data_IF_525713453231
#
_entry.id   IF_525713453231
#
_cell.length_a   1.000
_cell.length_b   1.000
_cell.length_c   1.000
_cell.angle_alpha   90.00
_cell.angle_beta   90.00
_cell.angle_gamma   90.00
#
_symmetry.space_group_name_H-M   'P 1'
#
loop_
_entity.id
_entity.type
_entity.pdbx_description
1 polymer ?
#
# COMPACT_ATOMS: atom_id res chain seq x y z
N UNK A 1 61.45 -6.99 41.44
CA UNK A 1 61.75 -6.42 40.51
C UNK A 1 60.27 -5.80 40.16
N UNK A 2 60.13 -5.14 40.17
CA UNK A 2 58.25 -4.59 39.32
C UNK A 2 57.82 -5.33 37.76
N UNK A 3 57.55 -5.95 37.68
CA UNK A 3 56.75 -6.32 36.37
C UNK A 3 56.35 -5.01 35.56
N UNK A 4 57.04 -4.53 34.69
CA UNK A 4 56.78 -2.80 34.29
C UNK A 4 56.04 -3.09 32.63
N UNK A 5 55.35 -4.46 32.37
CA UNK A 5 55.53 -4.67 31.34
C UNK A 5 53.37 -4.54 30.81
N UNK A 6 53.19 -4.09 29.76
CA UNK A 6 51.81 -3.45 29.40
C UNK A 6 51.16 -4.79 28.89
N UNK A 7 49.91 -5.15 29.34
CA UNK A 7 49.17 -5.91 28.81
C UNK A 7 47.96 -4.96 27.90
N UNK A 8 47.57 -5.74 26.54
CA UNK A 8 46.85 -4.63 25.79
C UNK A 8 45.07 -5.43 25.43
N UNK A 9 44.35 -5.27 25.27
CA UNK A 9 43.63 -5.39 25.65
C UNK A 9 42.45 -4.70 24.40
N UNK A 10 42.00 -5.42 23.37
CA UNK A 10 41.31 -5.32 22.30
C UNK A 10 39.80 -6.00 21.55
N UNK A 11 38.98 -5.01 21.67
CA UNK A 11 37.21 -6.17 21.46
C UNK A 11 37.59 -6.96 20.13
N UNK A 12 38.14 -6.29 19.20
CA UNK A 12 38.34 -6.94 18.07
C UNK A 12 39.98 -7.96 17.66
N UNK A 13 39.43 -8.69 16.85
CA UNK A 13 40.78 -9.58 16.60
C UNK A 13 41.66 -8.45 16.42
N UNK A 14 43.34 -8.23 16.38
CA UNK A 14 44.21 -7.92 16.00
C UNK A 14 44.32 -7.81 15.22
N UNK A 15 44.68 -7.04 14.19
CA UNK A 15 44.82 -7.02 12.52
C UNK A 15 46.32 -7.95 12.61
N UNK A 16 46.45 -8.86 11.36
CA UNK A 16 47.29 -9.58 11.23
C UNK A 16 48.73 -9.07 11.22
N UNK A 17 48.96 -7.54 10.74
CA UNK A 17 49.65 -6.43 10.66
C UNK A 17 50.73 -6.72 12.67
N UNK A 18 49.88 -6.46 12.96
CA UNK A 18 50.65 -6.79 14.48
C UNK A 18 51.27 -8.27 15.23
N UNK A 19 50.74 -9.32 14.64
CA UNK A 19 50.84 -10.61 14.91
C UNK A 19 52.75 -10.41 15.60
N UNK A 20 53.75 -9.92 14.32
CA UNK A 20 55.16 -9.91 14.96
C UNK A 20 55.68 -8.89 16.18
N UNK A 21 54.60 -8.21 16.69
CA UNK A 21 54.85 -7.74 17.66
C UNK A 21 54.29 -7.82 19.20
N UNK A 22 53.36 -9.09 19.13
CA UNK A 22 52.22 -9.33 20.53
C UNK A 22 53.21 -11.03 20.23
N UNK A 23 54.14 -11.69 20.64
CA UNK A 23 54.40 -12.87 21.05
C UNK A 23 53.26 -13.49 21.59
N UNK A 24 52.42 -14.99 21.32
CA UNK A 24 51.50 -15.02 21.48
C UNK A 24 49.72 -14.56 23.41
N UNK A 25 50.64 -13.96 23.96
CA UNK A 25 50.67 -13.41 25.03
C UNK A 25 50.09 -12.04 25.10
N UNK A 26 49.64 -11.28 23.86
CA UNK A 26 49.44 -10.10 23.73
C UNK A 26 50.28 -8.77 25.30
N UNK A 27 51.01 -8.82 25.11
CA UNK A 27 51.84 -8.33 26.36
C UNK A 27 53.27 -7.94 25.75
N UNK A 28 53.18 -6.14 25.87
CA UNK A 28 54.90 -5.81 25.50
C UNK A 28 55.40 -5.58 27.07
N UNK A 29 56.24 -6.62 26.28
CA UNK A 29 57.38 -6.96 27.89
C UNK A 29 58.79 -6.04 27.74
N UNK A 30 58.84 -5.04 26.75
CA UNK A 30 59.88 -3.87 26.49
C UNK A 30 58.99 -3.04 26.12
N UNK A 31 59.82 -1.72 26.29
CA UNK A 31 58.95 -0.56 26.22
C UNK A 31 58.89 0.03 24.69
N UNK A 32 60.40 -0.71 23.98
CA UNK A 32 60.76 -0.41 22.44
C UNK A 32 59.45 -1.17 22.14
N UNK A 33 58.37 -2.22 22.07
CA UNK A 33 57.92 -2.80 21.64
C UNK A 33 56.53 -2.18 22.24
N UNK A 34 56.40 -1.43 22.86
CA UNK A 34 55.08 -0.55 22.90
C UNK A 34 55.35 0.78 22.16
N UNK A 35 56.53 1.53 21.95
CA UNK A 35 56.80 2.08 21.29
C UNK A 35 56.29 2.24 19.70
N UNK A 36 56.78 0.88 19.28
CA UNK A 36 56.57 0.79 18.23
C UNK A 36 55.38 0.34 18.07
N UNK A 37 54.69 -0.35 18.93
CA UNK A 37 53.17 -0.46 18.36
C UNK A 37 52.53 0.96 18.20
N UNK A 38 52.58 2.03 19.23
CA UNK A 38 52.10 3.16 19.07
C UNK A 38 52.45 4.14 17.66
N UNK A 39 54.00 3.43 17.11
CA UNK A 39 54.28 4.28 15.94
C UNK A 39 53.34 3.21 14.16
N UNK A 40 53.03 2.53 14.83
CA UNK A 40 51.90 1.41 13.85
C UNK A 40 50.63 1.71 14.07
N UNK A 41 50.22 1.96 15.54
CA UNK A 41 48.67 3.26 15.24
C UNK A 41 48.42 4.06 14.72
N UNK A 42 49.50 5.30 14.30
CA UNK A 42 49.49 6.47 14.24
C UNK A 42 50.09 6.44 12.55
N UNK A 43 50.79 5.57 12.18
CA UNK A 43 50.10 4.81 10.66
C UNK A 43 49.07 4.39 10.31
N UNK A 44 48.37 3.74 11.03
CA UNK A 44 46.81 3.20 10.74
C UNK A 44 45.62 4.79 11.31
N UNK A 45 46.65 5.56 12.04
CA UNK A 45 46.19 6.92 11.78
C UNK A 45 46.11 7.96 10.56
N UNK A 46 46.65 7.52 9.65
CA UNK A 46 46.56 8.02 8.02
C UNK A 46 44.61 7.80 7.68
N UNK A 47 44.08 8.86 7.56
CA UNK A 47 42.89 9.31 7.63
C UNK A 47 42.36 8.04 6.51
N UNK A 48 42.01 6.50 6.31
CA UNK A 48 41.60 5.88 5.66
C UNK A 48 40.24 6.26 5.70
N UNK A 49 39.88 6.91 4.42
CA UNK A 49 38.59 7.11 4.26
C UNK A 49 37.55 6.62 3.77
N UNK A 50 37.07 6.55 5.29
CA UNK A 50 35.90 5.52 5.58
C UNK A 50 34.77 5.68 4.23
N UNK A 51 34.57 4.55 3.75
CA UNK A 51 33.63 4.15 2.92
C UNK A 51 32.24 5.39 3.98
N UNK A 52 31.01 5.58 2.66
CA UNK A 52 29.74 6.19 3.53
C UNK A 52 29.28 5.09 4.08
N UNK A 53 29.24 3.90 3.35
CA UNK A 53 28.87 2.73 4.09
C UNK A 53 29.50 2.19 5.63
N UNK A 54 30.71 2.07 5.75
CA UNK A 54 31.35 2.81 7.19
C UNK A 54 31.30 3.36 8.43
N UNK A 55 30.87 4.57 7.29
CA UNK A 55 30.25 5.82 8.37
C UNK A 55 28.79 6.13 8.76
N UNK A 56 27.81 5.04 8.08
CA UNK A 56 26.64 4.81 8.40
C UNK A 56 26.20 3.93 9.00
N UNK A 57 26.59 2.65 8.59
CA UNK A 57 26.01 1.45 9.43
C UNK A 57 26.46 1.24 10.70
N UNK A 58 27.45 1.82 12.07
CA UNK A 58 27.32 2.19 12.86
C UNK A 58 26.09 2.96 13.39
N UNK A 59 25.46 4.41 12.53
CA UNK A 59 24.46 4.45 12.87
C UNK A 59 22.60 3.87 12.96
N UNK A 60 23.07 2.97 11.79
CA UNK A 60 21.82 1.96 11.26
C UNK A 60 21.90 1.13 12.85
N UNK A 61 22.71 0.46 13.26
CA UNK A 61 23.22 -0.56 14.25
C UNK A 61 22.32 0.69 16.03
N UNK A 62 22.70 1.16 15.86
CA UNK A 62 22.34 2.27 17.16
C UNK A 62 20.65 2.50 17.05
N UNK A 63 20.57 2.78 16.15
CA UNK A 63 18.77 2.61 15.63
C UNK A 63 18.78 1.28 15.78
N UNK A 64 18.75 -0.14 15.39
CA UNK A 64 18.21 -1.03 15.49
C UNK A 64 17.89 -1.28 16.82
N UNK A 65 19.13 -1.22 17.92
CA UNK A 65 18.88 -1.10 19.31
C UNK A 65 17.78 -0.21 19.86
N UNK A 66 17.71 0.56 19.68
CA UNK A 66 16.84 2.03 20.32
C UNK A 66 15.27 1.09 19.81
N UNK A 67 15.06 0.94 18.46
CA UNK A 67 14.00 0.10 18.09
C UNK A 67 13.50 -0.56 19.27
N UNK A 68 14.54 -1.55 19.10
CA UNK A 68 14.36 -3.03 20.16
C UNK A 68 14.00 -2.79 21.46
N UNK A 69 14.42 -1.72 22.14
CA UNK A 69 13.96 -1.25 23.45
C UNK A 69 12.45 -0.31 23.61
N UNK A 70 12.24 -0.04 22.78
CA UNK A 70 11.31 0.83 22.87
C UNK A 70 9.68 0.43 22.60
N UNK A 71 8.82 0.51 23.97
CA UNK A 71 7.41 0.02 23.69
C UNK A 71 6.57 0.81 22.90
N UNK A 72 7.07 2.48 22.97
CA UNK A 72 6.21 3.23 21.95
C UNK A 72 6.19 3.21 20.21
N UNK A 73 4.93 2.86 20.41
CA UNK A 73 5.20 2.58 18.43
C UNK A 73 5.34 3.46 17.77
N UNK A 74 4.70 5.06 18.48
CA UNK A 74 5.05 5.97 17.58
C UNK A 74 6.33 6.56 17.12
N UNK A 75 6.85 6.72 18.41
CA UNK A 75 8.41 6.71 18.15
C UNK A 75 9.30 5.61 17.68
N UNK A 76 9.53 4.60 17.69
CA UNK A 76 9.42 3.40 16.76
C UNK A 76 9.15 3.40 15.90
N UNK A 77 8.08 3.84 15.15
CA UNK A 77 7.61 3.98 13.65
C UNK A 77 8.48 5.43 13.19
N UNK A 78 8.99 6.42 13.75
CA UNK A 78 10.00 7.53 13.42
C UNK A 78 11.16 6.81 13.06
N UNK A 79 11.75 6.30 14.43
CA UNK A 79 13.30 5.81 14.12
C UNK A 79 13.44 4.34 12.86
N UNK A 80 12.04 4.25 12.54
CA UNK A 80 12.06 2.98 11.57
C UNK A 80 12.43 3.50 10.11
N UNK A 81 11.53 4.89 10.22
CA UNK A 81 11.68 5.66 8.90
C UNK A 81 13.14 6.36 8.99
N UNK A 82 13.77 6.47 9.80
CA UNK A 82 15.29 7.22 9.79
C UNK A 82 16.20 6.21 8.88
N UNK A 83 15.92 4.70 9.85
CA UNK A 83 17.02 3.83 9.72
C UNK A 83 16.15 3.57 8.11
N UNK A 84 15.22 3.57 8.01
CA UNK A 84 14.79 2.72 6.34
C UNK A 84 15.79 4.32 5.35
N UNK A 85 15.65 5.04 5.52
CA UNK A 85 16.83 6.24 5.34
C UNK A 85 18.27 6.53 4.63
N UNK A 86 18.54 6.03 5.54
CA UNK A 86 19.91 5.63 6.31
C UNK A 86 20.52 4.58 5.14
N UNK A 87 19.81 3.35 5.19
CA UNK A 87 19.94 2.19 4.41
C UNK A 87 19.69 2.16 2.84
N UNK A 88 18.99 3.38 2.53
CA UNK A 88 18.53 3.72 1.20
C UNK A 88 19.98 4.42 0.49
N UNK A 89 20.63 4.89 1.69
CA UNK A 89 21.92 6.23 1.04
C UNK A 89 22.65 5.01 0.28
N UNK A 90 22.88 3.80 0.85
CA UNK A 90 23.67 2.39 0.39
C UNK A 90 23.52 2.10 -0.95
N UNK A 91 21.86 1.97 -1.69
CA UNK A 91 21.41 1.04 -2.43
C UNK A 91 21.65 1.70 -4.02
N UNK A 92 22.49 1.35 -4.77
CA UNK A 92 22.25 1.42 -6.00
C UNK A 92 21.16 1.88 -6.57
N UNK A 93 19.78 0.21 -6.63
CA UNK A 93 18.54 -0.17 -6.35
C UNK A 93 17.65 0.84 -5.32
N UNK A 94 17.43 1.51 -5.08
CA UNK A 94 16.51 1.84 -4.04
C UNK A 94 15.09 0.51 -3.44
N UNK A 95 15.28 -0.10 -2.27
CA UNK A 95 14.11 -0.97 -2.21
C UNK A 95 13.14 -0.12 -1.09
N UNK A 96 11.96 0.53 -1.65
CA UNK A 96 11.15 1.01 -0.64
C UNK A 96 10.48 0.01 0.47
N UNK A 97 10.56 0.11 1.52
CA UNK A 97 9.37 -0.62 2.69
C UNK A 97 8.21 -0.23 2.47
N UNK A 98 6.82 -1.18 2.91
CA UNK A 98 5.87 -1.13 2.64
C UNK A 98 5.21 0.20 3.07
N UNK A 99 5.44 0.70 4.23
CA UNK A 99 5.24 2.17 5.11
C UNK A 99 5.43 3.40 4.09
N UNK A 100 7.24 3.37 3.54
CA UNK A 100 7.59 4.10 2.93
C UNK A 100 6.57 4.42 2.05
N UNK A 101 6.29 3.41 1.14
CA UNK A 101 5.74 3.66 0.10
C UNK A 101 4.00 4.12 0.49
N UNK A 102 3.45 3.74 0.70
CA UNK A 102 2.52 4.14 1.81
C UNK A 102 2.20 5.12 1.77
N UNK A 103 3.34 6.16 3.02
CA UNK A 103 3.15 7.27 3.14
C UNK A 103 3.24 8.16 2.05
N UNK A 104 4.51 7.87 1.14
CA UNK A 104 4.44 8.44 -0.32
C UNK A 104 3.19 8.43 -1.38
N UNK A 105 2.79 7.38 -1.22
CA UNK A 105 1.78 7.21 -1.99
C UNK A 105 0.90 7.97 -1.73
N UNK A 106 0.04 8.36 -0.40
CA UNK A 106 -0.59 8.95 0.41
C UNK A 106 -0.14 10.85 -0.11
N UNK A 107 0.98 11.16 0.16
CA UNK A 107 1.75 12.45 0.01
C UNK A 107 1.39 12.88 -1.33
N UNK A 108 1.57 12.23 -2.20
CA UNK A 108 1.88 11.93 -3.87
C UNK A 108 0.24 12.26 -4.19
N UNK A 109 -0.31 11.49 -3.85
CA UNK A 109 -2.15 11.49 -4.55
C UNK A 109 -2.92 12.24 -4.18
N UNK A 110 -2.62 12.65 -2.79
CA UNK A 110 -3.29 13.57 -2.19
C UNK A 110 -2.63 15.03 -2.89
N UNK A 111 -1.51 15.66 -2.66
CA UNK A 111 -0.57 16.82 -2.83
C UNK A 111 0.64 16.51 -3.81
N UNK A 112 0.38 16.76 -5.06
CA UNK A 112 1.23 16.07 -5.89
C UNK A 112 2.52 16.78 -5.96
N UNK A 113 2.41 18.37 -6.37
CA UNK A 113 3.31 19.50 -6.16
C UNK A 113 4.23 19.08 -4.60
N UNK A 114 3.51 19.10 -4.05
CA UNK A 114 4.25 19.21 -2.45
C UNK A 114 5.21 17.90 -2.09
N UNK A 115 4.52 16.77 -2.47
CA UNK A 115 5.45 15.46 -3.04
C UNK A 115 6.80 15.69 -4.01
N UNK A 116 6.73 15.94 -5.18
CA UNK A 116 7.43 16.51 -6.01
C UNK A 116 8.64 17.62 -5.47
N UNK A 117 7.97 18.59 -4.55
CA UNK A 117 8.73 19.41 -3.69
C UNK A 117 10.15 18.96 -3.00
N UNK A 118 9.49 17.88 -2.10
CA UNK A 118 10.27 16.71 -1.03
C UNK A 118 11.12 16.07 -1.83
N UNK A 119 10.46 15.50 -2.84
CA UNK A 119 11.44 14.03 -3.54
C UNK A 119 12.49 14.78 -4.26
N UNK A 120 12.39 16.24 -5.06
CA UNK A 120 13.30 17.26 -5.65
C UNK A 120 14.33 17.20 -4.73
N UNK A 121 14.20 18.00 -3.32
CA UNK A 121 15.45 18.80 -2.60
C UNK A 121 16.05 17.43 -2.42
N UNK A 122 16.14 16.01 -2.61
CA UNK A 122 17.04 15.06 -2.39
C UNK A 122 17.53 14.74 -0.88
N UNK A 123 16.64 15.64 0.02
CA UNK A 123 16.96 15.14 1.57
C UNK A 123 16.23 14.01 1.47
N UNK A 124 14.84 13.62 1.28
CA UNK A 124 14.87 12.06 1.65
C UNK A 124 14.56 11.55 0.04
N UNK A 125 14.87 9.75 0.23
CA UNK A 125 15.13 8.91 -0.52
C UNK A 125 13.60 8.68 -0.92
N UNK A 126 13.01 9.22 -1.77
CA UNK A 126 11.43 8.65 -2.11
C UNK A 126 10.99 7.89 -3.46
N UNK A 127 10.26 7.46 -3.64
CA UNK A 127 10.13 6.47 -4.74
C UNK A 127 9.78 7.83 -6.17
N UNK A 128 10.10 7.27 -6.99
CA UNK A 128 9.61 7.83 -8.48
C UNK A 128 8.23 8.46 -8.85
N UNK A 129 7.50 8.91 -8.99
CA UNK A 129 6.02 9.44 -8.96
C UNK A 129 5.61 8.22 -10.45
N UNK A 130 6.08 7.53 -11.22
CA UNK A 130 6.25 6.42 -11.91
C UNK A 130 6.23 5.54 -11.01
N UNK A 131 6.77 5.29 -10.15
CA UNK A 131 6.58 3.85 -9.70
C UNK A 131 5.71 3.52 -8.56
N UNK A 132 5.04 5.00 -7.96
CA UNK A 132 4.14 5.34 -7.36
C UNK A 132 2.53 5.05 -8.09
N UNK A 133 2.08 5.50 -9.17
CA UNK A 133 1.34 5.47 -10.40
C UNK A 133 1.11 3.63 -10.69
N UNK A 134 2.13 2.76 -11.06
CA UNK A 134 2.31 1.32 -11.06
C UNK A 134 1.60 1.15 -9.92
N UNK A 135 1.65 1.36 -8.95
CA UNK A 135 1.02 0.78 -7.20
C UNK A 135 -0.21 0.83 -7.92
N UNK A 136 -1.18 2.02 -8.34
CA UNK A 136 -2.56 2.16 -8.36
C UNK A 136 -2.98 1.50 -9.13
N UNK A 137 -2.48 0.81 -10.21
CA UNK A 137 -2.85 -0.08 -11.71
C UNK A 137 -3.80 -1.04 -11.20
N UNK A 138 -3.49 -1.50 -10.05
CA UNK A 138 -4.58 -2.49 -8.94
C UNK A 138 -6.03 -2.12 -10.15
N UNK A 139 -6.79 -1.00 -9.89
CA UNK A 139 -7.85 -1.04 -10.07
C UNK A 139 -7.82 -0.67 -11.74
N UNK A 140 -8.21 -1.53 -12.90
CA UNK A 140 -9.38 -1.59 -14.01
C UNK A 140 -10.80 -1.69 -13.61
N UNK A 141 -11.27 -1.38 -14.54
CA UNK A 141 -13.02 -1.36 -15.18
C UNK A 141 -13.47 -2.57 -15.11
N UNK A 142 -14.42 -2.47 -14.67
CA UNK A 142 -15.50 -3.86 -14.38
C UNK A 142 -15.02 -4.63 -13.16
N UNK A 143 -15.31 -6.37 -13.12
CA UNK A 143 -15.20 -6.75 -12.15
C UNK A 143 -13.66 -7.30 -12.50
N UNK A 144 -12.70 -7.22 -11.42
CA UNK A 144 -11.09 -7.45 -11.95
C UNK A 144 -10.92 -8.33 -10.89
N UNK A 145 -10.29 -9.45 -10.97
CA UNK A 145 -9.48 -10.85 -9.80
C UNK A 145 -8.72 -10.09 -8.64
N UNK A 146 -7.96 -8.79 -9.54
CA UNK A 146 -6.79 -8.29 -7.91
C UNK A 146 -7.80 -7.21 -7.49
N UNK A 147 -9.33 -6.34 -7.80
CA UNK A 147 -9.86 -6.01 -7.32
C UNK A 147 -10.62 -6.95 -6.20
N UNK A 148 -10.89 -8.14 -6.26
CA UNK A 148 -12.19 -9.25 -5.53
C UNK A 148 -10.61 -9.38 -4.15
N UNK A 149 -9.50 -9.99 -5.07
CA UNK A 149 -8.39 -10.28 -3.76
C UNK A 149 -8.40 -9.19 -3.06
N UNK A 150 -8.13 -7.61 -3.26
CA UNK A 150 -8.46 -6.10 -2.53
C UNK A 150 -9.13 -6.32 -1.59
N UNK A 151 -10.67 -6.96 -1.92
CA UNK A 151 -12.22 -6.61 -0.79
C UNK A 151 -11.62 -7.90 -0.13
N UNK A 152 -11.82 -8.94 -0.71
CA UNK A 152 -11.47 -10.38 0.41
C UNK A 152 -10.40 -10.05 1.17
N UNK A 153 -9.47 -9.45 0.93
CA UNK A 153 -8.97 -9.24 2.16
C UNK A 153 -9.03 -8.11 3.23
N UNK A 154 -9.72 -7.22 2.65
CA UNK A 154 -10.60 -6.23 3.35
C UNK A 154 -11.56 -6.68 4.28
N UNK A 155 -12.26 -7.35 3.75
CA UNK A 155 -13.25 -8.34 4.74
C UNK A 155 -12.89 -8.88 5.90
N UNK A 156 -11.75 -9.66 5.52
CA UNK A 156 -10.76 -10.58 6.95
C UNK A 156 -10.48 -9.38 7.92
N UNK A 157 -10.02 -8.24 7.64
CA UNK A 157 -10.02 -6.95 8.70
C UNK A 157 -10.75 -6.64 9.38
N UNK A 158 -11.66 -6.39 8.69
CA UNK A 158 -13.23 -6.08 9.26
C UNK A 158 -14.29 -6.63 10.03
N UNK A 159 -14.58 -6.50 11.40
CA UNK A 159 -15.37 -7.24 12.26
C UNK A 159 -16.74 -7.59 11.74
N UNK A 160 -17.71 -9.10 12.22
CA UNK A 160 -18.60 -8.93 11.23
C UNK A 160 -20.01 -7.89 11.41
N UNK A 161 -19.54 -7.32 12.11
CA UNK A 161 -20.91 -6.20 11.61
C UNK A 161 -20.54 -5.84 10.64
N UNK A 162 -18.89 -5.07 10.19
CA UNK A 162 -18.84 -4.09 9.53
C UNK A 162 -18.75 -4.60 7.77
N UNK A 163 -19.03 -6.10 7.82
CA UNK A 163 -19.03 -6.71 6.59
C UNK A 163 -20.53 -6.66 5.75
N UNK A 164 -21.63 -6.31 6.77
CA UNK A 164 -22.55 -6.13 6.13
C UNK A 164 -23.01 -4.78 6.05
N UNK A 165 -23.17 -5.00 4.52
CA UNK A 165 -23.47 -3.27 3.84
C UNK A 165 -24.42 -3.05 2.84
N UNK A 166 -24.50 -1.78 2.40
CA UNK A 166 -25.59 -1.26 1.03
C UNK A 166 -24.35 -1.59 -0.21
N UNK A 167 -25.53 -1.75 -1.24
CA UNK A 167 -24.71 -1.40 -3.06
C UNK A 167 -25.13 -0.47 -3.03
N UNK A 168 -24.67 0.55 -3.08
CA UNK A 168 -25.13 2.05 -3.90
C UNK A 168 -24.42 1.93 -5.62
N UNK A 169 -25.41 2.56 -6.44
CA UNK A 169 -25.06 2.34 -7.85
C UNK A 169 -25.17 3.62 -8.29
N UNK A 170 -24.68 4.74 -9.29
CA UNK A 170 -24.76 5.69 -9.74
C UNK A 170 -24.34 5.99 -11.09
N UNK A 171 -24.49 6.68 -11.99
CA UNK A 171 -23.94 6.95 -13.44
C UNK A 171 -23.06 8.19 -13.61
N UNK A 172 -21.68 8.54 -14.06
CA UNK A 172 -20.89 9.46 -13.96
C UNK A 172 -20.78 10.12 -15.34
N UNK A 173 -21.00 11.02 -15.48
CA UNK A 173 -20.99 11.69 -17.11
C UNK A 173 -19.25 11.71 -17.06
N UNK A 174 -19.27 11.20 -18.23
CA UNK A 174 -18.17 11.47 -19.00
C UNK A 174 -17.49 12.75 -20.19
N UNK A 175 -16.68 13.17 -20.89
CA UNK A 175 -16.52 13.40 -21.94
C UNK A 175 -16.08 12.36 -22.80
N UNK A 176 -17.03 12.36 -24.50
CA UNK A 176 -16.31 11.66 -25.13
C UNK A 176 -14.91 11.75 -25.79
N UNK A 177 -14.12 10.91 -25.31
CA UNK A 177 -12.50 11.38 -26.18
C UNK A 177 -12.04 9.46 -25.78
N UNK A 178 -11.20 9.44 -26.65
CA UNK A 178 -10.24 8.68 -27.04
C UNK A 178 -8.46 8.80 -26.41
N UNK A 179 -8.31 8.58 -25.88
CA UNK A 179 -7.23 8.11 -24.94
C UNK A 179 -5.85 7.23 -25.54
N UNK A 180 -5.03 7.44 -26.02
CA UNK A 180 -3.62 6.18 -26.29
C UNK A 180 -3.00 6.33 -25.70
N UNK A 181 -2.37 5.53 -25.08
CA UNK A 181 -1.42 5.48 -23.87
C UNK A 181 -0.84 4.02 -24.00
N UNK A 182 0.48 4.24 -23.91
CA UNK A 182 1.49 3.17 -24.32
C UNK A 182 1.27 1.60 -25.13
N UNK A 183 0.91 2.37 -26.50
CA UNK A 183 -0.11 0.98 -27.34
C UNK A 183 -1.63 0.81 -27.68
N UNK A 184 -2.36 1.15 -25.86
CA UNK A 184 -3.76 0.70 -25.95
C UNK A 184 -4.55 2.17 -25.84
N UNK A 185 -5.84 1.47 -26.93
CA UNK A 185 -6.90 2.48 -26.56
C UNK A 185 -7.72 2.05 -25.22
N UNK A 186 -7.57 3.79 -24.42
CA UNK A 186 -8.97 3.80 -23.97
C UNK A 186 -9.94 4.53 -23.51
N UNK A 187 -11.20 4.30 -22.51
CA UNK A 187 -12.22 5.06 -23.54
C UNK A 187 -13.40 4.46 -23.76
N UNK A 188 -13.17 3.22 -24.52
CA UNK A 188 -14.42 2.75 -24.76
C UNK A 188 -15.14 2.51 -24.04
N UNK A 189 -16.32 2.06 -24.18
CA UNK A 189 -17.56 1.28 -23.19
C UNK A 189 -17.46 -0.38 -23.11
N UNK A 190 -17.55 -0.53 -22.00
CA UNK A 190 -17.88 -2.18 -21.98
C UNK A 190 -19.28 -2.60 -22.56
N UNK A 191 -19.96 -1.76 -22.89
CA UNK A 191 -21.42 -3.20 -23.61
C UNK A 191 -21.02 -2.38 -25.24
N UNK A 192 -20.75 -1.80 -25.94
CA UNK A 192 -20.60 -1.61 -26.90
C UNK A 192 -19.07 -1.36 -27.81
N UNK A 193 -18.82 -1.38 -28.74
CA UNK A 193 -17.65 -1.16 -29.72
C UNK A 193 -17.48 0.60 -29.87
N UNK A 194 -18.09 1.45 -28.98
CA UNK A 194 -18.15 2.63 -29.09
C UNK A 194 -17.22 3.59 -27.77
N UNK A 195 -17.49 4.60 -28.10
CA UNK A 195 -16.90 5.73 -26.78
C UNK A 195 -18.30 5.50 -25.62
N UNK A 196 -17.28 5.67 -24.31
CA UNK A 196 -18.19 5.58 -23.26
C UNK A 196 -18.84 6.99 -22.94
N UNK A 197 -19.98 6.96 -22.83
CA UNK A 197 -20.13 8.34 -22.58
C UNK A 197 -20.66 8.92 -21.22
N UNK A 198 -20.70 7.72 -20.02
CA UNK A 198 -21.12 7.76 -18.65
C UNK A 198 -19.86 6.21 -18.01
N UNK A 199 -19.65 6.69 -17.11
CA UNK A 199 -19.02 5.70 -16.35
C UNK A 199 -20.13 4.83 -15.10
N UNK A 200 -20.57 3.71 -15.35
CA UNK A 200 -21.34 3.13 -13.92
C UNK A 200 -20.72 2.63 -13.14
N UNK A 201 -20.57 3.29 -11.95
CA UNK A 201 -20.26 3.27 -10.67
C UNK A 201 -21.51 2.53 -9.94
N UNK A 202 -20.62 1.39 -8.65
CA UNK A 202 -21.24 0.51 -8.09
C UNK A 202 -19.83 0.67 -6.44
N UNK A 203 -20.46 0.95 -5.15
CA UNK A 203 -20.01 1.63 -4.29
C UNK A 203 -20.37 0.74 -2.88
N UNK A 204 -19.73 0.17 -2.05
CA UNK A 204 -20.36 -0.29 -0.78
C UNK A 204 -20.50 1.03 0.15
N UNK A 205 -21.52 0.87 0.96
CA UNK A 205 -21.45 1.94 2.44
C UNK A 205 -21.88 1.14 3.21
N UNK A 206 -21.22 1.64 4.18
CA UNK A 206 -21.75 0.58 5.92
C UNK A 206 -22.48 1.83 6.33
N UNK A 207 -22.61 1.41 8.00
CA UNK A 207 -23.13 2.48 9.06
C UNK A 207 -22.19 2.53 9.34
N UNK A 208 -20.64 2.49 9.12
CA UNK A 208 -19.32 2.54 9.31
C UNK A 208 -19.05 3.41 8.42
N UNK A 209 -17.78 4.80 8.45
CA UNK A 209 -17.12 5.48 7.90
C UNK A 209 -16.28 4.28 6.60
N UNK A 210 -16.67 3.47 6.47
CA UNK A 210 -15.90 2.45 5.67
C UNK A 210 -16.86 2.40 4.15
N UNK A 211 -16.19 2.93 3.17
CA UNK A 211 -17.04 3.31 1.97
C UNK A 211 -15.91 2.87 0.90
N UNK A 212 -16.66 1.58 -0.23
CA UNK A 212 -15.60 1.26 -1.29
C UNK A 212 -15.99 1.78 -2.48
N UNK A 213 -15.24 1.86 -3.52
CA UNK A 213 -15.59 1.35 -4.87
C UNK A 213 -15.44 0.02 -5.26
N UNK A 214 -16.55 -0.51 -5.61
CA UNK A 214 -16.02 -2.06 -5.83
C UNK A 214 -16.34 -2.19 -7.45
N UNK A 215 -16.95 -1.60 -8.03
CA UNK A 215 -16.44 -1.88 -9.80
C UNK A 215 -16.69 -0.10 -10.26
N UNK A 216 -16.18 0.09 -11.87
CA UNK A 216 -16.55 1.46 -12.22
C UNK A 216 -16.71 0.32 -13.34
N UNK A 217 -17.59 0.66 -14.80
CA UNK A 217 -18.09 0.07 -15.27
C UNK A 217 -18.42 1.19 -16.75
N UNK A 218 -17.34 1.56 -17.51
CA UNK A 218 -17.14 2.65 -19.03
C UNK A 218 -18.43 1.98 -19.37
N UNK A 219 -19.52 2.51 -20.10
CA UNK A 219 -20.73 2.79 -20.86
C UNK A 219 -21.06 3.44 -21.69
N UNK A 220 -22.01 3.06 -22.54
CA UNK A 220 -22.77 4.05 -23.52
C UNK A 220 -24.03 3.23 -24.23
N UNK A 221 -25.02 4.22 -23.85
CA UNK A 221 -26.69 3.99 -24.08
C UNK A 221 -26.92 2.78 -23.22
N UNK A 222 -26.91 2.76 -22.15
CA UNK A 222 -26.66 1.29 -21.51
C UNK A 222 -28.07 1.21 -20.97
N UNK A 223 -28.32 -0.28 -21.53
CA UNK A 223 -29.28 -0.22 -21.02
C UNK A 223 -30.46 -1.30 -19.70
N UNK A 224 -31.41 -1.71 -19.36
CA UNK A 224 -32.05 -2.25 -17.91
C UNK A 224 -31.13 -3.81 -17.86
N UNK A 225 -31.11 -3.95 -19.17
CA UNK A 225 -30.76 -5.44 -19.06
C UNK A 225 -29.27 -5.54 -19.08
N UNK A 226 -27.79 -4.42 -19.06
CA UNK A 226 -26.77 -4.16 -18.88
C UNK A 226 -26.86 -4.08 -17.38
N UNK A 227 -27.41 -3.22 -17.18
CA UNK A 227 -26.79 -2.81 -15.77
C UNK A 227 -27.39 -4.15 -14.64
N UNK A 228 -28.60 -4.83 -15.35
CA UNK A 228 -28.86 -5.98 -14.36
C UNK A 228 -27.32 -6.63 -14.41
N UNK A 229 -26.99 -7.47 -15.90
CA UNK A 229 -25.50 -7.96 -15.34
C UNK A 229 -24.48 -7.74 -14.60
N UNK A 230 -24.35 -6.12 -14.88
CA UNK A 230 -23.29 -5.62 -13.97
C UNK A 230 -23.78 -6.20 -12.60
N UNK A 231 -24.85 -5.92 -12.17
CA UNK A 231 -25.57 -5.81 -10.44
C UNK A 231 -24.97 -6.81 -10.32
N UNK A 232 -25.41 -8.15 -11.14
CA UNK A 232 -25.28 -9.52 -10.66
C UNK A 232 -23.83 -9.66 -10.49
N UNK A 233 -23.06 -9.38 -11.34
CA UNK A 233 -21.43 -9.40 -11.42
C UNK A 233 -21.08 -9.18 -9.93
N UNK A 234 -21.09 -7.66 -9.98
CA UNK A 234 -20.76 -6.89 -8.36
C UNK A 234 -21.49 -7.84 -6.98
N UNK A 235 -22.33 -7.92 -7.23
CA UNK A 235 -23.45 -8.85 -6.04
C UNK A 235 -22.61 -10.27 -5.66
N UNK A 236 -21.75 -10.90 -6.52
CA UNK A 236 -21.54 -12.00 -6.83
C UNK A 236 -19.36 -11.96 -6.43
N UNK A 237 -19.36 -10.67 -6.98
CA UNK A 237 -17.83 -10.31 -6.51
C UNK A 237 -17.73 -10.00 -4.66
N UNK A 238 -18.80 -9.47 -4.17
CA UNK A 238 -18.66 -9.24 -2.91
C UNK A 238 -19.42 -10.12 -1.84
N UNK A 239 -19.38 -11.46 -2.42
CA UNK A 239 -19.64 -12.60 -1.37
C UNK A 239 -18.24 -13.56 -1.05
N UNK A 240 -16.94 -12.50 -1.59
CA UNK A 240 -15.78 -12.62 -0.72
C UNK A 240 -15.60 -12.40 0.51
N UNK A 241 -16.54 -12.55 1.07
CA UNK A 241 -16.53 -11.72 2.59
C UNK A 241 -17.56 -10.70 2.92
N UNK A 242 -18.29 -10.00 2.10
CA UNK A 242 -19.57 -9.03 2.65
C UNK A 242 -20.74 -9.82 2.55
N UNK A 243 -21.99 -9.06 3.27
CA UNK A 243 -23.23 -9.51 3.30
C UNK A 243 -24.19 -8.34 2.64
N UNK A 244 -24.38 -8.32 1.73
CA UNK A 244 -25.12 -7.47 1.00
C UNK A 244 -26.55 -7.24 1.41
N UNK A 245 -26.71 -6.41 2.25
CA UNK A 245 -28.76 -6.00 2.85
C UNK A 245 -29.48 -5.61 1.85
N UNK A 246 -28.39 -4.00 1.15
CA UNK A 246 -29.74 -3.08 0.62
C UNK A 246 -29.54 -2.60 -0.77
N UNK A 247 -29.56 -2.79 -1.72
CA UNK A 247 -29.39 -2.00 -3.09
C UNK A 247 -29.71 -0.63 -3.13
N UNK A 248 -29.36 0.56 -3.47
CA UNK A 248 -29.63 1.37 -3.81
C UNK A 248 -29.60 2.23 -4.47
N UNK A 249 -30.59 3.01 -5.84
CA UNK A 249 -30.14 3.53 -7.11
C UNK A 249 -31.10 4.83 -6.79
N UNK A 250 -30.68 6.22 -7.90
CA UNK A 250 -31.71 6.96 -8.04
C UNK A 250 -32.97 6.48 -8.82
N UNK A 251 -33.92 7.27 -8.39
CA UNK A 251 -35.46 6.88 -9.12
C UNK A 251 -35.67 7.47 -10.42
N UNK A 252 -35.01 6.87 -11.38
CA UNK A 252 -34.74 6.52 -13.07
C UNK A 252 -35.35 5.47 -13.69
N UNK A 253 -35.97 5.32 -14.64
CA UNK A 253 -36.84 4.50 -15.73
C UNK A 253 -36.03 3.25 -15.75
N UNK A 254 -34.76 3.41 -16.15
CA UNK A 254 -33.89 2.52 -16.23
C UNK A 254 -33.53 1.82 -15.27
N UNK A 255 -33.20 2.04 -13.94
CA UNK A 255 -32.77 1.17 -12.75
C UNK A 255 -34.46 0.28 -12.51
N UNK A 256 -35.56 1.21 -12.52
CA UNK A 256 -36.79 0.84 -11.96
C UNK A 256 -36.99 -0.63 -12.90
N UNK A 257 -37.13 -0.47 -14.44
CA UNK A 257 -36.74 -1.63 -15.06
C UNK A 257 -35.68 -2.67 -14.49
N UNK A 258 -34.44 -2.39 -14.23
CA UNK A 258 -33.19 -3.32 -13.85
C UNK A 258 -33.85 -3.61 -12.56
N UNK A 259 -34.51 -3.09 -11.76
CA UNK A 259 -34.98 -3.91 -9.99
C UNK A 259 -36.27 -4.97 -10.46
N UNK A 260 -37.14 -4.37 -11.88
CA UNK A 260 -38.03 -5.69 -11.82
C UNK A 260 -37.58 -6.92 -12.45
N UNK A 261 -36.24 -6.58 -13.23
CA UNK A 261 -35.59 -7.70 -13.70
C UNK A 261 -35.31 -8.28 -12.85
N UNK A 262 -34.54 -7.55 -11.30
CA UNK A 262 -33.83 -8.58 -10.31
C UNK A 262 -35.06 -9.55 -9.80
N UNK A 263 -36.53 -9.00 -9.86
CA UNK A 263 -37.10 -9.65 -9.01
C UNK A 263 -38.20 -10.51 -9.92
N UNK A 264 -37.69 -10.63 -10.89
CA UNK A 264 -38.09 -11.98 -12.22
C UNK A 264 -39.53 -10.98 -12.79
N UNK A 265 -39.89 -9.87 -13.03
CA UNK A 265 -40.23 -9.22 -13.86
C UNK A 265 -41.38 -8.40 -13.38
N UNK A 266 -41.36 -8.28 -12.12
CA UNK A 266 -42.20 -6.79 -11.56
C UNK A 266 -41.32 -6.89 -9.88
N UNK A 267 -41.09 -5.00 -9.77
CA UNK A 267 -40.94 -4.68 -8.76
C UNK A 267 -41.21 -5.10 -7.55
N UNK A 268 -40.49 -5.21 -6.15
CA UNK A 268 -41.26 -5.97 -5.45
C UNK A 268 -39.59 -5.28 -3.81
N UNK A 269 -40.28 -5.19 -2.99
CA UNK A 269 -39.43 -4.60 -2.37
C UNK A 269 -38.08 -5.46 -1.26
N UNK A 270 -38.56 -6.78 -1.54
CA UNK A 270 -37.52 -7.39 -1.20
C UNK A 270 -37.05 -8.36 -2.64
N UNK A 271 -35.98 -8.77 -2.79
CA UNK A 271 -35.76 -9.90 -3.64
C UNK A 271 -34.68 -10.80 -2.95
N UNK A 272 -35.01 -12.10 -3.71
CA UNK A 272 -33.66 -13.22 -3.21
C UNK A 272 -32.53 -12.70 -3.65
N UNK A 273 -31.42 -12.57 -2.74
CA UNK A 273 -30.15 -13.11 -3.23
C UNK A 273 -30.06 -13.74 -5.04
N UNK A 274 -29.37 -12.81 -5.80
CA UNK A 274 -29.13 -13.87 -6.75
C UNK A 274 -28.58 -15.27 -7.08
N UNK A 275 -26.98 -15.38 -6.15
CA UNK A 275 -26.66 -16.42 -5.55
C UNK A 275 -26.97 -17.07 -4.56
N UNK A 276 -27.79 -16.64 -3.92
CA UNK A 276 -28.28 -17.29 -2.29
C UNK A 276 -29.34 -17.12 -2.06
N UNK A 277 -30.73 -17.75 -2.53
CA UNK A 277 -32.07 -17.95 -3.23
C UNK A 277 -32.42 -18.24 -1.67
N UNK A 278 -31.84 -18.56 -0.27
CA UNK A 278 -31.83 -18.66 0.74
C UNK A 278 -31.73 -17.72 1.86
N UNK A 279 -31.17 -16.45 0.76
CA UNK A 279 -30.66 -15.07 1.37
C UNK A 279 -31.84 -14.40 1.06
N UNK A 280 -32.47 -13.25 1.87
CA UNK A 280 -33.01 -12.38 0.82
C UNK A 280 -32.14 -10.65 1.27
N UNK A 281 -32.45 -10.16 -0.34
CA UNK A 281 -31.63 -8.79 -0.34
C UNK A 281 -32.68 -7.82 -0.56
N UNK A 282 -32.76 -6.69 0.58
CA UNK A 282 -34.03 -5.74 0.25
C UNK A 282 -33.53 -4.93 -0.90
N UNK A 283 -34.04 -4.51 -2.13
CA UNK A 283 -33.90 -3.73 -2.70
C UNK A 283 -34.54 -2.21 -2.62
N UNK A 284 -33.95 -1.56 -2.47
CA UNK A 284 -34.42 0.29 -2.49
C UNK A 284 -33.80 1.06 -3.28
N UNK A 285 -35.35 1.54 -4.40
CA UNK A 285 -35.12 2.61 -4.79
C UNK A 285 -34.63 3.95 -4.13
N UNK A 286 -34.69 5.09 -4.53
CA UNK A 286 -34.60 6.57 -3.23
C UNK A 286 -36.33 6.82 -3.70
N UNK A 287 -37.28 5.42 -3.95
CA UNK A 287 -39.01 6.37 -3.52
C UNK A 287 -39.46 4.59 -3.26
N UNK A 288 -39.08 4.27 -1.98
CA UNK A 288 -40.31 3.19 -1.56
C UNK A 288 -39.67 2.94 -0.09
N UNK A 289 -40.51 3.59 1.27
CA UNK A 289 -40.09 2.95 2.59
C UNK A 289 -41.41 1.82 2.37
N UNK A 290 -41.44 1.13 2.85
CA UNK A 290 -41.99 -0.10 3.58
C UNK A 290 -40.98 -0.86 5.04
N UNK A 291 -40.75 -0.08 6.13
CA UNK A 291 -40.49 -0.55 6.94
C UNK A 291 -42.07 -0.48 7.85
N UNK A 292 -42.82 -1.92 7.09
CA UNK A 292 -43.71 -2.36 8.58
C UNK A 292 -43.14 -2.77 9.77
N UNK A 293 -43.01 -2.49 10.95
CA UNK A 293 -42.78 -2.96 12.59
C UNK A 293 -43.81 -4.70 12.02
#
# INVERSE_FOLDING_TARGET
MEDLSICIYSTDKFPKSFKGLFEDNYKCDRWSKFVNLLAQLSKLDKPTELSLFEKVSPAVRVLEKAISELEDFSKSSKLIFMKGQLELLEMKQPRYSPDVLLWSAKLFFAYPAAYLCVRNSKVLSLPHPSYLRKLSHIMKSGVNSDHFLYLKKKANLLKPNERVVNLLFDEIYVDKCIDFKSGHLYELSENADTLATTVQSFITSVFSHNKDIVSLFPVSNMTAQDLHNYCCQVLQMLECGYTVLIIISDNNKLNGKMFSLLAGGGLQCCIPNPQHPEKKLSSYLTAFICLSH
#
